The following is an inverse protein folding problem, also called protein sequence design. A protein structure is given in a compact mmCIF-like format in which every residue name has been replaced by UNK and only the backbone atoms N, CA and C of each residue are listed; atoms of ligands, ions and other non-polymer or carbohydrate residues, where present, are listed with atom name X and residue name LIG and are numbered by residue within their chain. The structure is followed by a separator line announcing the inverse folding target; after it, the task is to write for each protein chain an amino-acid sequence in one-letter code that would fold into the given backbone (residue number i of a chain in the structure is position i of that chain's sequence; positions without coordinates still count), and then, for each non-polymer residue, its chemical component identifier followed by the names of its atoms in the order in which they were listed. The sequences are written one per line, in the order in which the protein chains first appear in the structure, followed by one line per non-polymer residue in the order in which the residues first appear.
data_IF_668918479521
#
_entry.id   IF_668918479521
#
_cell.length_a   1.000
_cell.length_b   1.000
_cell.length_c   1.000
_cell.angle_alpha   90.00
_cell.angle_beta   90.00
_cell.angle_gamma   90.00
#
_symmetry.space_group_name_H-M   'P 1'
#
loop_
_entity.id
_entity.type
_entity.pdbx_description
1 polymer ?
#
# COMPACT_ATOMS: atom_id res chain seq x y z
N UNK A 1 11.02 29.64 2.33
CA UNK A 1 10.17 29.02 1.57
C UNK A 1 10.35 27.53 2.25
N UNK A 2 9.48 26.74 2.82
CA UNK A 2 9.87 25.72 3.62
C UNK A 2 9.97 24.66 2.54
N UNK A 3 10.87 23.81 2.07
CA UNK A 3 11.17 22.47 1.17
C UNK A 3 9.98 21.07 1.47
N UNK A 4 9.78 21.05 0.71
CA UNK A 4 8.86 19.62 0.92
C UNK A 4 9.82 18.64 1.23
N UNK A 5 9.32 17.87 2.08
CA UNK A 5 9.74 16.57 2.65
C UNK A 5 10.08 15.58 1.24
N UNK A 6 11.60 15.02 1.38
CA UNK A 6 11.94 14.53 -0.07
C UNK A 6 11.89 12.81 0.66
N UNK A 7 11.88 12.30 -0.28
CA UNK A 7 12.23 10.56 -0.68
C UNK A 7 13.57 10.28 0.24
N UNK A 8 13.37 9.94 1.30
CA UNK A 8 14.79 9.43 2.12
C UNK A 8 14.96 8.26 2.32
N UNK A 9 16.29 7.65 2.82
CA UNK A 9 16.60 6.16 3.10
C UNK A 9 15.40 5.63 3.68
N UNK A 10 14.54 6.19 4.95
CA UNK A 10 13.79 5.70 6.07
C UNK A 10 12.82 5.14 4.83
N UNK A 11 11.99 6.22 3.95
CA UNK A 11 11.06 6.06 2.95
C UNK A 11 11.17 4.49 2.68
N UNK A 12 12.20 4.52 2.07
CA UNK A 12 12.31 3.63 1.25
C UNK A 12 12.41 2.70 1.91
N UNK A 13 13.42 2.13 2.63
CA UNK A 13 13.12 1.07 3.82
C UNK A 13 11.63 0.47 4.23
N UNK A 14 10.94 1.67 4.32
CA UNK A 14 9.79 1.05 4.95
C UNK A 14 8.76 0.82 3.89
N UNK A 15 9.09 1.05 2.52
CA UNK A 15 8.29 0.32 1.37
C UNK A 15 8.89 -0.61 0.96
N UNK A 16 10.01 -1.31 0.89
CA UNK A 16 10.26 -2.34 0.64
C UNK A 16 10.00 -3.22 1.96
N UNK A 17 9.53 -2.89 3.01
CA UNK A 17 9.25 -3.86 4.27
C UNK A 17 7.43 -3.89 4.17
N UNK A 18 7.20 -3.18 3.50
CA UNK A 18 5.47 -3.26 3.06
C UNK A 18 5.45 -4.09 1.87
N UNK A 19 6.39 -4.17 0.94
CA UNK A 19 6.39 -4.64 -0.24
C UNK A 19 6.76 -6.44 0.08
N UNK A 20 7.59 -6.23 1.03
CA UNK A 20 7.96 -7.95 1.48
C UNK A 20 6.86 -8.30 2.53
N UNK A 21 6.29 -7.94 3.21
CA UNK A 21 5.16 -8.43 3.99
C UNK A 21 3.92 -8.66 3.01
N UNK A 22 3.60 -7.97 2.04
CA UNK A 22 2.81 -8.29 1.21
C UNK A 22 2.99 -9.62 0.65
N UNK A 23 4.23 -9.71 0.05
CA UNK A 23 4.70 -10.59 -1.21
C UNK A 23 4.11 -12.15 0.11
N UNK A 24 4.90 -11.99 1.14
CA UNK A 24 4.75 -13.11 2.59
C UNK A 24 3.69 -13.51 2.37
N UNK A 25 1.86 -12.84 2.36
CA UNK A 25 1.08 -12.90 2.69
C UNK A 25 -0.40 -12.90 1.82
N UNK A 26 0.47 -13.24 0.29
CA UNK A 26 -0.66 -13.17 -0.27
C UNK A 26 -2.02 -13.71 -0.60
N UNK A 27 -3.48 -12.85 -0.63
CA UNK A 27 -4.28 -13.67 -0.89
C UNK A 27 -5.15 -13.57 -1.99
N UNK A 28 -5.73 -14.74 -2.54
CA UNK A 28 -6.60 -14.62 -3.88
C UNK A 28 -7.54 -13.41 -4.01
N UNK A 29 -7.76 -13.03 -5.20
CA UNK A 29 -9.03 -12.00 -5.81
C UNK A 29 -10.28 -12.44 -4.91
N UNK A 30 -10.73 -11.24 -4.34
CA UNK A 30 -12.00 -10.97 -3.34
C UNK A 30 -11.84 -12.10 -1.74
N UNK A 31 -10.83 -12.11 -1.14
CA UNK A 31 -10.60 -12.91 -0.10
C UNK A 31 -9.07 -11.78 0.33
N UNK A 32 -8.63 -10.79 0.03
CA UNK A 32 -7.73 -10.18 0.39
C UNK A 32 -8.15 -9.82 1.49
N UNK A 33 -9.03 -10.13 2.63
CA UNK A 33 -9.17 -9.70 4.28
C UNK A 33 -8.08 -9.27 5.22
N UNK A 34 -6.72 -10.06 5.50
CA UNK A 34 -5.78 -9.78 6.04
C UNK A 34 -4.77 -8.50 5.77
N UNK A 35 -5.10 -8.36 3.37
CA UNK A 35 -4.39 -7.91 3.32
C UNK A 35 -5.17 -6.18 3.07
N UNK A 36 -6.15 -6.26 3.12
CA UNK A 36 -7.04 -5.12 3.27
C UNK A 36 -6.72 -4.44 4.66
N UNK A 37 -6.86 -5.30 6.11
CA UNK A 37 -6.77 -5.12 7.35
C UNK A 37 -5.15 -4.04 7.64
N UNK A 38 -4.43 -5.09 6.78
CA UNK A 38 -2.69 -4.61 6.73
C UNK A 38 -2.82 -3.09 6.02
N UNK A 39 -3.61 -2.63 5.14
CA UNK A 39 -3.27 -1.55 4.44
C UNK A 39 -3.99 -0.70 5.47
N UNK A 40 -4.74 -1.03 5.41
CA UNK A 40 -5.90 -0.08 6.29
C UNK A 40 -5.42 0.36 7.70
N UNK A 41 -4.79 -0.82 8.20
CA UNK A 41 -4.20 -0.25 9.56
C UNK A 41 -2.39 0.75 9.32
N UNK A 42 -2.32 0.62 8.24
CA UNK A 42 -0.92 1.31 8.22
C UNK A 42 -1.13 2.51 7.56
N UNK A 43 -2.46 3.00 6.85
CA UNK A 43 -3.01 3.97 6.78
C UNK A 43 -3.48 5.29 7.87
N UNK A 44 -4.18 4.36 8.56
CA UNK A 44 -4.26 4.67 10.10
C UNK A 44 -3.16 5.30 11.13
N UNK A 45 -2.25 4.21 11.07
CA UNK A 45 -1.19 4.77 11.60
C UNK A 45 -0.37 6.22 11.14
N UNK A 46 -0.41 6.39 10.07
CA UNK A 46 0.46 7.81 9.33
C UNK A 46 -0.84 8.96 9.43
N UNK A 47 -2.33 8.69 10.30
CA UNK A 47 -3.11 9.73 10.04
C UNK A 47 -3.80 9.66 9.15
N UNK A 48 -4.28 8.90 7.77
CA UNK A 48 -5.50 8.91 6.65
C UNK A 48 -6.35 8.03 7.43
N UNK A 49 -7.54 8.76 6.89
CA UNK A 49 -9.10 8.01 7.33
C UNK A 49 -9.02 7.31 5.84
N UNK A 50 -9.30 6.35 6.62
CA UNK A 50 -9.52 4.71 5.28
C UNK A 50 -10.83 4.40 5.78
N UNK A 51 -11.26 3.33 4.66
CA UNK A 51 -12.58 2.41 4.53
C UNK A 51 -12.50 1.45 4.08
N UNK A 52 -12.76 0.37 4.33
CA UNK A 52 -12.88 -0.68 4.02
C UNK A 52 -14.42 -0.65 3.38
N UNK A 53 -14.56 -1.34 1.93
CA UNK A 53 -15.37 -0.59 0.90
C UNK A 53 -15.56 -2.33 0.11
N UNK A 54 -16.84 -2.51 -0.26
CA UNK A 54 -17.19 -4.10 -0.29
C UNK A 54 -16.59 -4.71 0.82
N UNK A 55 -15.94 -6.08 0.54
CA UNK A 55 -15.69 -6.67 1.27
C UNK A 55 -13.91 -6.76 2.03
N UNK A 56 -12.94 -6.18 0.52
CA UNK A 56 -11.81 -6.20 0.98
C UNK A 56 -11.20 -4.76 -0.20
N UNK A 57 -11.51 -4.25 -0.42
CA UNK A 57 -11.51 -2.74 -1.28
C UNK A 57 -11.21 -1.87 -0.18
N UNK A 58 -10.19 -1.15 -0.07
CA UNK A 58 -9.31 -0.20 0.85
C UNK A 58 -9.39 1.25 -0.18
N UNK A 59 -10.05 2.39 0.31
CA UNK A 59 -10.31 3.59 -0.13
C UNK A 59 -9.69 4.66 1.30
N UNK A 60 -8.45 5.40 1.11
CA UNK A 60 -8.51 6.15 1.54
C UNK A 60 -8.25 7.86 1.32
N UNK A 61 -8.85 8.18 1.95
CA UNK A 61 -8.79 10.44 1.71
C UNK A 61 -8.14 10.95 2.37
N UNK A 62 -7.45 12.07 1.63
CA UNK A 62 -6.35 12.82 2.40
C UNK A 62 -7.03 14.31 1.47
N UNK A 63 -7.63 14.99 2.51
CA UNK A 63 -7.86 16.09 1.80
C UNK A 63 -7.59 17.20 2.41
N UNK A 64 -6.57 17.96 1.54
CA UNK A 64 -6.12 19.33 1.98
C UNK A 64 -6.89 20.58 1.51
N UNK A 65 -7.86 21.19 0.06
CA UNK A 65 -8.44 21.78 -0.14
C UNK A 65 -9.16 21.79 -1.22
N UNK A 66 -10.55 21.33 -0.63
CA UNK A 66 -11.63 21.59 -1.79
C UNK A 66 -12.12 21.75 -2.96
N UNK A 67 -11.25 23.13 -3.49
CA UNK A 67 -11.42 24.01 -4.37
C UNK A 67 -10.66 23.75 -5.13
N UNK A 68 -9.70 22.68 -5.16
CA UNK A 68 -8.76 22.14 -6.38
C UNK A 68 -9.52 20.57 -6.88
N UNK A 69 -9.17 19.90 -8.18
CA UNK A 69 -9.57 18.73 -8.78
C UNK A 69 -9.14 17.30 -7.50
N UNK A 70 -9.83 16.77 -7.45
CA UNK A 70 -9.22 15.32 -6.88
C UNK A 70 -8.83 14.29 -7.55
N UNK A 71 -7.50 13.90 -6.99
CA UNK A 71 -6.89 13.13 -7.52
C UNK A 71 -6.90 11.41 -6.99
N UNK A 72 -7.15 10.25 -7.62
CA UNK A 72 -7.29 9.41 -7.26
C UNK A 72 -5.87 8.63 -7.65
N UNK A 73 -5.51 7.54 -6.72
CA UNK A 73 -4.60 6.66 -7.17
C UNK A 73 -5.08 5.46 -6.97
N UNK A 74 -4.91 4.64 -7.39
CA UNK A 74 -5.19 3.26 -7.46
C UNK A 74 -3.74 2.19 -7.23
N UNK A 75 -4.00 0.86 -7.02
CA UNK A 75 -3.42 -0.37 -6.61
C UNK A 75 -4.24 -1.53 -6.08
N UNK A 76 -3.72 -2.60 -7.11
CA UNK A 76 -4.70 -3.58 -6.97
C UNK A 76 -3.91 -4.63 -5.95
N UNK A 77 -4.40 -5.63 -5.21
CA UNK A 77 -4.11 -6.23 -4.56
C UNK A 77 -4.01 -7.66 -4.33
N UNK A 78 -4.46 -8.50 -5.42
CA UNK A 78 -4.76 -9.83 -5.81
C UNK A 78 -3.41 -10.25 -5.86
N UNK A 79 -3.91 -11.56 -5.77
CA UNK A 79 -2.76 -12.55 -6.34
C UNK A 79 -3.43 -13.73 -7.37
N UNK A 80 -1.85 -13.94 -7.89
CA UNK A 80 -2.42 -15.64 -8.88
C UNK A 80 -2.01 -16.41 -8.19
N UNK A 81 -3.08 -17.45 -8.95
CA UNK A 81 -2.89 -19.05 -8.02
C UNK A 81 -1.66 -19.62 -8.73
N UNK A 82 -0.47 -19.29 -8.02
CA UNK A 82 0.57 -19.84 -8.55
C UNK A 82 1.63 -19.99 -7.53
N UNK A 83 2.47 -21.26 -7.49
CA UNK A 83 3.12 -21.73 -6.30
C UNK A 83 4.52 -21.19 -6.71
N UNK A 84 4.91 -20.71 -5.04
CA UNK A 84 6.49 -19.57 -5.45
C UNK A 84 7.46 -20.77 -5.66
N UNK A 85 8.16 -20.86 -6.42
CA UNK A 85 9.38 -21.46 -6.07
C UNK A 85 10.74 -20.87 -5.88
N UNK A 86 11.02 -19.32 -5.64
CA UNK A 86 11.76 -18.77 -4.84
C UNK A 86 12.10 -19.32 -3.46
N UNK A 87 13.16 -18.91 -3.75
CA UNK A 87 13.73 -19.63 -1.78
C UNK A 87 14.29 -18.57 -0.96
N UNK A 88 14.16 -16.75 -1.67
CA UNK A 88 14.35 -16.31 -0.42
C UNK A 88 13.63 -15.72 1.19
N UNK A 89 13.77 -15.14 2.11
CA UNK A 89 13.34 -14.83 3.22
C UNK A 89 11.97 -14.62 3.50
N UNK A 90 11.44 -13.69 2.60
CA UNK A 90 9.92 -13.05 2.36
C UNK A 90 9.19 -14.15 1.53
N UNK A 91 9.52 -15.29 0.83
CA UNK A 91 8.71 -15.90 -0.47
C UNK A 91 7.31 -16.17 0.11
N UNK A 92 6.37 -16.38 -0.18
CA UNK A 92 5.13 -16.50 -0.29
C UNK A 92 5.08 -17.86 0.77
N UNK A 93 4.37 -17.26 2.37
CA UNK A 93 3.57 -18.65 2.96
C UNK A 93 2.37 -19.02 2.94
N UNK A 94 2.00 -18.43 1.90
CA UNK A 94 0.56 -19.16 1.19
C UNK A 94 0.95 -20.09 0.14
N UNK A 95 0.92 -21.31 0.60
CA UNK A 95 1.04 -22.42 -0.40
C UNK A 95 -0.30 -22.15 -2.11
N UNK A 96 0.56 -21.88 -2.95
CA UNK A 96 -0.40 -22.04 -4.26
C UNK A 96 -0.30 -20.91 -4.90
N UNK A 97 -0.14 -19.76 -3.80
CA UNK A 97 -0.47 -18.52 -4.31
C UNK A 97 0.42 -17.41 -4.35
N UNK A 98 0.72 -16.61 -5.20
CA UNK A 98 2.05 -15.79 -5.15
C UNK A 98 1.56 -14.33 -5.90
N UNK A 99 2.23 -13.33 -5.33
CA UNK A 99 2.61 -12.27 -6.24
C UNK A 99 3.62 -11.93 -6.75
N UNK A 100 3.06 -12.64 -8.45
CA UNK A 100 3.66 -12.91 -9.57
C UNK A 100 3.47 -11.96 -10.70
N UNK A 101 2.57 -10.96 -10.76
CA UNK A 101 2.51 -9.60 -11.53
C UNK A 101 2.88 -8.37 -11.00
N UNK A 102 3.52 -8.56 -9.35
CA UNK A 102 3.79 -7.17 -8.98
C UNK A 102 2.91 -6.37 -8.14
N UNK A 103 2.03 -7.00 -8.25
CA UNK A 103 0.74 -5.70 -6.93
C UNK A 103 1.61 -5.40 -6.14
N UNK A 104 2.09 -6.08 -5.44
CA UNK A 104 2.93 -6.05 -3.94
C UNK A 104 3.75 -4.78 -3.65
N UNK A 105 4.35 -4.73 -5.40
CA UNK A 105 5.17 -3.56 -5.03
C UNK A 105 4.72 -2.23 -5.15
N UNK A 106 3.58 -2.43 -6.50
CA UNK A 106 2.87 -1.22 -6.90
C UNK A 106 1.89 -0.54 -5.42
N UNK A 107 1.81 -1.68 -4.70
CA UNK A 107 0.54 -0.95 -3.57
C UNK A 107 1.83 -0.62 -2.56
N UNK A 108 2.89 -1.29 -2.57
CA UNK A 108 4.15 -0.58 -1.16
C UNK A 108 4.18 0.96 -1.40
N UNK A 109 4.25 0.93 -3.47
CA UNK A 109 4.88 2.20 -4.01
C UNK A 109 3.69 3.64 -3.47
N UNK A 110 2.25 3.05 -3.25
CA UNK A 110 1.02 4.00 -3.24
C UNK A 110 0.91 4.20 -1.88
N UNK A 111 1.00 2.85 -0.94
CA UNK A 111 1.47 3.22 0.84
C UNK A 111 2.61 4.31 0.98
N UNK A 112 4.01 4.07 0.39
CA UNK A 112 4.81 4.94 0.53
C UNK A 112 4.31 6.04 0.03
N UNK A 113 3.83 6.53 -0.98
CA UNK A 113 3.35 8.16 -1.65
C UNK A 113 2.55 8.68 -0.62
N UNK A 114 1.44 7.94 -0.09
CA UNK A 114 0.23 8.34 0.93
C UNK A 114 1.31 8.65 2.14
N UNK A 115 2.02 8.43 2.92
CA UNK A 115 3.25 8.37 3.94
C UNK A 115 3.30 9.79 3.26
N UNK A 116 4.08 9.87 2.17
CA UNK A 116 4.92 11.24 1.91
C UNK A 116 3.81 12.30 1.55
N UNK A 117 3.27 12.55 0.76
CA UNK A 117 1.98 13.53 0.95
C UNK A 117 1.06 14.18 2.25
N UNK A 118 1.10 12.87 3.20
CA UNK A 118 0.81 13.36 4.48
C UNK A 118 1.91 13.93 4.97
N UNK A 119 3.01 13.57 5.08
CA UNK A 119 4.09 14.46 6.04
C UNK A 119 4.06 15.73 5.26
N UNK A 120 3.78 15.99 4.10
CA UNK A 120 4.16 17.24 3.17
C UNK A 120 2.43 18.33 2.95
N UNK A 121 1.31 17.69 4.08
CA UNK A 121 -0.06 17.93 3.32
C UNK A 121 -0.04 19.21 3.60
N UNK A 122 0.74 20.06 4.80
CA UNK A 122 -0.08 21.71 4.95
C UNK A 122 1.12 22.04 3.58
N UNK A 123 1.60 21.83 2.94
CA UNK A 123 2.04 22.52 1.54
C UNK A 123 1.89 22.18 0.41
N UNK A 124 0.97 21.25 -0.16
CA UNK A 124 0.17 21.06 -0.72
C UNK A 124 -0.96 21.80 -0.83
N UNK A 125 -1.25 22.27 -2.05
CA UNK A 125 -2.19 23.21 -2.23
C UNK A 125 -3.33 22.73 -3.21
#
# INVERSE_FOLDING_TARGET
MEKYKEIDNSLIGEVIKIRRHLHQYPEISEKEYETSNYIKSYLDKIGIESKIIGETGVVATLINNLNYPTIALRAEIDVLPIEEKNSFEYKSKNKGVMYACGHDGITAVVLGLANLLKVNQAKLN
#
